data_IF_968231456760
#
_entry.id   IF_968231456760
#
_cell.length_a   1.000
_cell.length_b   1.000
_cell.length_c   1.000
_cell.angle_alpha   90.00
_cell.angle_beta   90.00
_cell.angle_gamma   90.00
#
_symmetry.space_group_name_H-M   'P 1'
#
loop_
_entity.id
_entity.type
_entity.pdbx_description
1 polymer ?
#
# COMPACT_ATOMS: atom_id res chain seq x y z
N UNK A 1 -16.44 24.06 12.96
CA UNK A 1 -16.23 22.53 13.17
C UNK A 1 -14.54 22.29 13.14
N UNK A 2 -14.07 22.22 14.59
CA UNK A 2 -12.56 22.47 14.16
C UNK A 2 -12.42 20.66 14.64
N UNK A 3 -11.37 20.31 13.68
CA UNK A 3 -11.13 18.97 13.79
C UNK A 3 -10.34 18.33 14.60
N UNK A 4 -11.45 17.36 15.55
CA UNK A 4 -10.12 16.17 16.64
C UNK A 4 -8.94 15.77 16.29
N UNK A 5 -7.80 15.99 16.74
CA UNK A 5 -6.13 16.30 16.26
C UNK A 5 -6.05 14.86 16.81
N UNK A 6 -4.93 13.43 16.31
CA UNK A 6 -4.57 12.64 16.84
C UNK A 6 -3.31 12.21 16.94
N UNK A 7 -2.36 11.20 17.34
CA UNK A 7 -1.38 11.34 17.42
C UNK A 7 -0.82 10.26 16.14
N UNK A 8 -0.07 10.28 15.15
CA UNK A 8 0.95 9.94 14.21
C UNK A 8 0.74 8.34 14.59
N UNK A 9 1.23 7.38 15.71
CA UNK A 9 0.87 6.06 15.70
C UNK A 9 -0.48 6.02 15.58
N UNK A 10 -1.20 6.48 16.48
CA UNK A 10 -3.28 6.52 16.45
C UNK A 10 -3.73 6.14 14.70
N UNK A 11 -3.00 7.77 13.87
CA UNK A 11 -3.57 7.33 12.77
C UNK A 11 -3.09 6.44 11.98
N UNK A 12 -1.87 5.73 11.92
CA UNK A 12 -1.42 4.82 11.25
C UNK A 12 -1.82 3.16 11.60
N UNK A 13 -2.60 2.98 12.59
CA UNK A 13 -2.69 2.35 13.35
C UNK A 13 -4.31 2.09 12.30
N UNK A 14 -5.52 3.41 12.82
CA UNK A 14 -6.41 3.40 12.05
C UNK A 14 -6.71 3.06 10.53
N UNK A 15 -5.78 3.55 9.65
CA UNK A 15 -5.67 3.47 8.54
C UNK A 15 -5.18 2.03 8.08
N UNK A 16 -4.26 1.31 9.11
CA UNK A 16 -3.99 0.34 8.74
C UNK A 16 -5.03 -0.32 9.05
N UNK A 17 -5.91 -0.87 9.54
CA UNK A 17 -6.89 -1.51 9.82
C UNK A 17 -8.61 -1.16 8.93
N UNK A 18 -8.39 0.00 8.96
CA UNK A 18 -9.44 0.75 7.52
C UNK A 18 -8.87 -0.56 6.17
N UNK A 19 -7.49 0.02 5.69
CA UNK A 19 -7.57 -0.72 4.71
C UNK A 19 -7.64 -2.40 4.67
N UNK A 20 -7.41 -3.19 6.09
CA UNK A 20 -7.68 -4.35 6.16
C UNK A 20 -8.79 -4.45 5.84
N UNK A 21 -9.71 -4.21 6.51
CA UNK A 21 -11.41 -3.82 6.12
C UNK A 21 -11.73 -3.81 4.66
N UNK A 22 -11.58 -2.88 3.98
CA UNK A 22 -11.55 -2.59 2.40
C UNK A 22 -10.64 -3.99 1.37
N UNK A 23 -10.01 -4.20 1.98
CA UNK A 23 -9.33 -5.32 1.15
C UNK A 23 -9.87 -6.59 1.24
N UNK A 24 -10.37 -6.42 2.25
CA UNK A 24 -11.38 -8.47 2.71
C UNK A 24 -12.80 -8.12 2.01
N UNK A 25 -13.21 -6.85 1.93
CA UNK A 25 -14.88 -6.93 1.61
C UNK A 25 -15.10 -6.45 -0.20
N UNK A 26 -13.89 -6.05 -0.42
CA UNK A 26 -13.62 -6.25 -2.14
C UNK A 26 -12.58 -7.49 -3.00
N UNK A 27 -12.49 -8.45 -2.02
CA UNK A 27 -11.74 -9.89 -2.37
C UNK A 27 -10.12 -9.40 -2.39
N UNK A 28 -9.84 -8.21 -2.27
CA UNK A 28 -8.41 -7.72 -2.94
C UNK A 28 -7.21 -8.06 -1.99
N UNK A 29 -5.97 -8.33 -2.19
CA UNK A 29 -4.85 -9.09 -1.73
C UNK A 29 -4.01 -7.90 -1.41
N UNK A 30 -3.92 -6.55 -1.83
CA UNK A 30 -3.02 -5.14 -1.87
C UNK A 30 -3.31 -4.36 -2.06
N UNK A 31 -3.33 -2.80 -1.14
CA UNK A 31 -3.43 -1.53 -1.40
C UNK A 31 -3.92 -1.56 -3.08
N UNK A 32 -2.71 -1.63 -4.14
CA UNK A 32 -2.76 -1.46 -5.04
C UNK A 32 -4.00 -2.10 -5.88
N UNK A 33 -4.24 -3.41 -5.51
CA UNK A 33 -5.79 -4.18 -6.50
C UNK A 33 -6.63 -3.09 -5.91
N UNK A 34 -6.83 -3.22 -4.52
CA UNK A 34 -7.95 -2.04 -4.31
C UNK A 34 -7.84 -0.53 -4.90
N UNK A 35 -6.83 -0.19 -4.80
CA UNK A 35 -6.84 1.14 -5.39
C UNK A 35 -6.83 1.34 -7.04
N UNK A 36 -6.73 0.50 -7.75
CA UNK A 36 -6.81 0.28 -9.26
C UNK A 36 -8.27 -0.29 -9.28
N UNK A 37 -9.06 -0.85 -8.48
CA UNK A 37 -10.15 -1.37 -8.91
C UNK A 37 -11.03 -0.12 -8.61
N UNK A 38 -10.86 1.06 -8.14
CA UNK A 38 -11.26 1.86 -6.99
C UNK A 38 -11.41 2.83 -8.19
N UNK A 39 -10.22 3.01 -9.69
CA UNK A 39 -9.64 3.83 -9.91
C UNK A 39 -9.05 5.44 -9.10
N UNK A 40 -8.89 5.17 -8.23
CA UNK A 40 -8.16 6.14 -7.17
C UNK A 40 -6.68 5.79 -7.51
N UNK A 41 -5.74 6.71 -8.07
CA UNK A 41 -4.45 6.58 -8.31
C UNK A 41 -4.05 7.31 -7.29
N UNK A 42 -4.64 7.50 -6.29
CA UNK A 42 -4.28 9.11 -5.76
C UNK A 42 -2.84 9.20 -4.70
N UNK A 43 -2.93 8.25 -3.91
CA UNK A 43 -1.86 8.35 -2.93
C UNK A 43 -0.83 7.81 -3.52
N UNK A 44 -0.79 6.47 -4.29
CA UNK A 44 0.12 5.55 -4.08
C UNK A 44 -0.33 4.79 -5.51
N UNK A 45 0.29 5.49 -6.79
CA UNK A 45 0.10 4.50 -8.16
C UNK A 45 0.82 3.29 -7.73
N UNK A 46 1.84 2.86 -7.23
CA UNK A 46 2.09 1.57 -6.95
C UNK A 46 2.50 0.85 -8.29
N UNK A 47 2.53 -0.83 -8.09
CA UNK A 47 2.70 -1.15 -9.43
C UNK A 47 2.64 -0.97 -10.69
N UNK A 48 0.74 -0.72 -10.43
CA UNK A 48 0.13 -0.49 -11.70
C UNK A 48 0.36 0.75 -11.96
N UNK A 49 0.97 1.77 -12.15
CA UNK A 49 1.55 2.79 -12.94
C UNK A 49 2.99 2.70 -12.72
N UNK A 50 3.51 1.70 -12.50
CA UNK A 50 5.35 1.60 -13.30
C UNK A 50 5.09 1.28 -14.56
N UNK A 51 6.37 1.73 -15.31
CA UNK A 51 6.35 0.37 -16.40
C UNK A 51 6.86 -1.00 -16.24
N UNK A 52 6.86 -1.95 -16.92
CA UNK A 52 7.26 -3.17 -17.53
C UNK A 52 9.01 -3.25 -16.98
N UNK A 53 9.65 -2.40 -17.61
CA UNK A 53 11.03 -1.86 -17.68
C UNK A 53 11.27 -1.93 -15.92
N UNK A 54 11.31 -0.56 -15.09
CA UNK A 54 10.84 -0.51 -14.25
C UNK A 54 11.08 -1.41 -12.64
N UNK A 55 9.64 -2.24 -13.10
CA UNK A 55 9.48 -3.62 -12.32
C UNK A 55 10.82 -4.68 -13.01
N UNK A 56 10.74 -4.62 -14.09
CA UNK A 56 11.81 -5.79 -14.62
C UNK A 56 13.06 -5.43 -13.92
N UNK A 57 13.75 -4.12 -14.09
CA UNK A 57 15.32 -3.76 -13.19
C UNK A 57 15.40 -4.18 -12.09
N UNK A 58 14.04 -3.95 -11.18
CA UNK A 58 14.00 -3.79 -9.68
C UNK A 58 14.02 -5.49 -9.32
N UNK A 59 13.10 -6.05 -9.71
CA UNK A 59 12.72 -7.50 -9.21
C UNK A 59 13.85 -8.89 -9.90
N UNK A 60 14.60 -8.41 -11.06
CA UNK A 60 15.21 -9.39 -11.72
C UNK A 60 16.63 -10.44 -10.60
N UNK A 61 17.00 -9.58 -9.57
CA UNK A 61 17.36 -10.35 -8.45
C UNK A 61 16.99 -11.24 -7.44
N UNK A 62 15.35 -10.92 -7.64
CA UNK A 62 14.72 -12.06 -6.95
C UNK A 62 13.86 -12.83 -7.60
N UNK A 63 13.89 -12.42 -8.87
CA UNK A 63 12.41 -13.22 -9.43
C UNK A 63 13.12 -13.13 -11.07
N UNK A 64 12.74 -14.42 -11.63
CA UNK A 64 12.46 -14.93 -13.01
C UNK A 64 11.65 -14.00 -13.65
N UNK A 65 11.67 -12.70 -13.87
CA UNK A 65 10.81 -11.44 -14.52
C UNK A 65 11.03 -11.64 -15.90
N UNK A 66 11.95 -11.72 -16.41
CA UNK A 66 12.56 -10.99 -18.22
C UNK A 66 11.15 -12.22 -19.36
N UNK A 67 11.09 -13.20 -18.71
CA UNK A 67 10.19 -13.80 -19.63
C UNK A 67 8.51 -13.91 -19.26
N UNK A 68 7.53 -13.00 -18.37
CA UNK A 68 6.88 -12.83 -18.15
C UNK A 68 5.84 -11.97 -19.07
N UNK A 69 4.41 -12.18 -18.81
CA UNK A 69 4.17 -10.98 -19.76
C UNK A 69 3.25 -9.90 -18.31
N UNK A 70 3.27 -8.66 -18.91
CA UNK A 70 2.45 -7.77 -18.17
C UNK A 70 1.62 -8.22 -16.58
N UNK A 71 0.84 -8.74 -16.89
CA UNK A 71 -0.28 -9.29 -16.08
C UNK A 71 0.80 -10.69 -14.97
N UNK A 72 1.45 -11.54 -15.76
CA UNK A 72 2.07 -12.02 -14.96
C UNK A 72 3.57 -11.77 -14.06
N UNK A 73 3.35 -10.77 -14.77
CA UNK A 73 4.74 -9.64 -13.91
C UNK A 73 4.43 -8.87 -12.94
N UNK A 74 3.40 -8.26 -12.48
CA UNK A 74 2.34 -7.69 -11.37
C UNK A 74 2.41 -8.68 -10.38
N UNK A 75 1.73 -10.03 -11.29
CA UNK A 75 1.12 -10.97 -10.04
C UNK A 75 2.58 -11.79 -9.27
N UNK A 76 3.69 -11.97 -10.19
CA UNK A 76 4.69 -12.24 -9.26
C UNK A 76 5.49 -11.63 -8.59
N UNK A 77 5.39 -9.93 -8.72
CA UNK A 77 5.75 -9.35 -8.04
C UNK A 77 5.16 -8.93 -6.60
N UNK A 78 3.62 -8.80 -6.37
CA UNK A 78 2.86 -8.92 -5.40
C UNK A 78 3.09 -9.96 -4.63
N UNK A 79 3.34 -11.30 -5.11
CA UNK A 79 3.83 -12.74 -4.86
C UNK A 79 4.72 -12.99 -3.75
N UNK A 80 6.30 -12.49 -4.34
CA UNK A 80 7.19 -12.67 -3.97
C UNK A 80 7.16 -11.41 -2.73
N UNK A 81 6.52 -10.26 -2.47
CA UNK A 81 6.42 -9.20 -1.62
C UNK A 81 5.70 -9.54 -0.65
N UNK A 82 4.42 -10.33 -0.57
CA UNK A 82 3.61 -10.33 0.27
C UNK A 82 4.92 -12.11 0.88
N UNK A 83 5.13 -12.96 0.43
CA UNK A 83 6.23 -14.01 0.32
C UNK A 83 7.02 -13.33 1.96
N UNK A 84 7.33 -11.62 1.69
CA UNK A 84 8.48 -11.42 2.63
C UNK A 84 7.83 -10.83 3.90
N UNK A 85 6.81 -10.58 4.25
CA UNK A 85 5.68 -10.28 5.10
C UNK A 85 5.74 -10.97 6.54
N UNK A 86 5.52 -10.92 7.45
CA UNK A 86 5.51 -11.98 9.07
C UNK A 86 4.54 -12.49 8.55
N UNK A 87 3.94 -13.90 9.16
CA UNK A 87 3.12 -14.13 9.26
C UNK A 87 1.64 -13.64 9.59
N UNK A 88 1.84 -12.70 10.88
CA UNK A 88 0.73 -11.91 11.23
C UNK A 88 0.16 -10.74 10.06
N UNK A 89 0.82 -10.59 9.69
CA UNK A 89 0.22 -9.92 8.31
C UNK A 89 -0.14 -10.31 6.62
N UNK A 90 0.07 -12.17 6.90
CA UNK A 90 -0.04 -12.75 6.18
C UNK A 90 -1.40 -13.00 4.94
N UNK A 91 -1.29 -12.29 4.00
CA UNK A 91 -2.59 -12.42 3.02
C UNK A 91 -2.61 -10.82 2.98
N UNK A 92 -2.66 -9.86 3.42
CA UNK A 92 -2.56 -8.43 3.18
C UNK A 92 -1.44 -7.24 3.16
N UNK A 93 -1.43 -7.31 1.36
CA UNK A 93 -0.42 -5.85 1.56
C UNK A 93 -0.96 -4.70 1.76
N UNK A 94 -1.13 -3.92 2.89
CA UNK A 94 -1.38 -2.86 3.54
C UNK A 94 -0.18 -1.68 3.14
N UNK A 95 -0.65 -0.11 3.70
CA UNK A 95 0.92 0.39 3.75
C UNK A 95 1.27 0.56 4.40
N UNK A 96 1.20 -0.21 5.75
CA UNK A 96 2.13 -0.34 6.65
C UNK A 96 2.69 -1.55 6.39
N UNK A 97 2.26 -2.55 5.79
CA UNK A 97 3.07 -3.81 5.77
C UNK A 97 4.18 -3.68 4.37
N UNK A 98 3.65 -2.62 3.55
CA UNK A 98 4.57 -2.56 2.79
C UNK A 98 5.81 -1.70 3.24
N UNK A 99 5.80 -0.76 4.07
CA UNK A 99 6.96 -0.02 4.57
C UNK A 99 7.90 -0.50 5.08
N UNK A 100 8.16 -2.41 5.52
CA UNK A 100 9.20 -2.92 5.91
C UNK A 100 9.55 -3.87 5.10
N UNK A 101 8.79 -4.01 4.28
CA UNK A 101 9.50 -4.81 2.81
C UNK A 101 9.47 -4.76 1.28
N UNK A 102 9.21 -3.40 1.23
CA UNK A 102 8.93 -2.54 -0.64
C UNK A 102 10.41 -2.28 -0.38
N UNK A 103 10.67 -2.22 -1.76
CA UNK A 103 11.82 -1.45 -2.60
C UNK A 103 11.33 -0.08 -3.62
N UNK A 104 10.27 -0.28 -3.37
CA UNK A 104 9.44 1.11 -4.26
C UNK A 104 8.39 1.81 -3.53
N UNK A 105 8.10 1.70 -2.53
CA UNK A 105 6.78 2.50 -1.82
C UNK A 105 7.15 2.49 0.00
N UNK A 106 7.51 3.37 0.14
CA UNK A 106 7.68 3.91 1.76
C UNK A 106 6.62 4.00 2.66
N UNK A 107 5.58 3.11 2.11
CA UNK A 107 4.35 2.86 2.82
C UNK A 107 4.13 4.10 3.44
N UNK A 108 2.86 4.36 4.86
CA UNK A 108 2.73 5.14 5.68
C UNK A 108 4.28 6.26 5.95
N UNK A 109 4.83 4.99 6.39
CA UNK A 109 6.57 6.20 6.53
C UNK A 109 6.46 7.09 5.76
N UNK A 110 6.31 7.37 4.75
CA UNK A 110 6.98 8.04 3.28
C UNK A 110 5.98 9.56 3.67
N UNK A 111 4.89 9.67 4.13
CA UNK A 111 4.18 10.62 4.34
C UNK A 111 4.11 11.45 5.76
N UNK A 112 3.75 12.74 5.33
CA UNK A 112 3.65 13.81 6.60
C UNK A 112 2.96 13.76 7.05
N UNK A 113 2.09 14.66 8.27
CA UNK A 113 1.31 14.25 8.73
C UNK A 113 -0.01 14.65 8.60
N UNK A 114 0.32 16.07 7.71
CA UNK A 114 -0.52 16.45 6.37
C UNK A 114 -1.42 15.61 5.55
N UNK A 115 -0.42 15.25 4.81
CA UNK A 115 -0.42 14.20 3.99
C UNK A 115 -1.45 12.67 4.20
N UNK A 116 -1.07 12.29 5.92
CA UNK A 116 -2.11 11.52 5.91
C UNK A 116 -3.59 11.60 6.62
N UNK A 117 -3.59 12.98 7.13
CA UNK A 117 -4.55 13.61 7.08
C UNK A 117 -5.42 13.85 5.78
N UNK A 118 -5.54 14.31 4.56
CA UNK A 118 -5.67 14.45 3.53
C UNK A 118 -5.75 13.08 3.15
N UNK A 119 -4.91 12.36 2.16
CA UNK A 119 -4.93 11.27 1.75
C UNK A 119 -5.98 10.09 2.64
N UNK A 120 -5.94 10.25 3.84
CA UNK A 120 -6.60 8.93 4.37
C UNK A 120 -7.70 9.47 5.31
N UNK A 121 -8.31 10.63 5.14
CA UNK A 121 -9.37 11.63 5.64
C UNK A 121 -10.74 10.71 6.03
N UNK A 122 -11.03 9.63 5.27
CA UNK A 122 -12.16 8.43 5.12
C UNK A 122 -11.80 7.70 6.62
N UNK A 123 -10.40 6.95 6.42
CA UNK A 123 -9.77 5.77 7.72
C UNK A 123 -10.04 6.68 8.77
N UNK A 124 -9.54 8.31 8.64
CA UNK A 124 -9.55 8.83 10.19
C UNK A 124 -10.72 9.64 10.37
N UNK A 125 -12.09 9.38 10.17
CA UNK A 125 -13.11 9.92 10.06
C UNK A 125 -12.88 11.96 10.26
N UNK A 126 -11.89 12.59 9.21
CA UNK A 126 -11.77 13.45 9.15
C UNK A 126 -10.66 14.14 10.90
N UNK A 127 -10.31 13.34 11.34
CA UNK A 127 -9.58 14.04 12.15
C UNK A 127 -7.87 14.51 11.76
N UNK A 128 -7.69 15.24 12.31
CA UNK A 128 -6.20 15.79 11.78
C UNK A 128 -4.78 14.79 12.83
N UNK A 129 -3.96 14.74 11.63
CA UNK A 129 -2.67 13.81 12.53
C UNK A 129 -1.56 15.27 12.84
N UNK A 130 -1.45 14.88 14.19
CA UNK A 130 -0.10 16.07 14.62
C UNK A 130 0.97 14.83 15.43
N UNK A 131 2.44 15.22 15.47
CA UNK A 131 3.10 14.61 16.75
C UNK A 131 2.33 14.58 17.65
#
# INVERSE_FOLDING_TARGET
>A
MTAQKIRRKEAENLITEYQKKLLRENNCSSTWELYALMGIGHCCGGIYIRSDVELRQAYRRYLNVDTLSESELVKAVLEFERSQLPPEEEGLLTCKAVEEVFIFCEGLAGRTNVELSEFFSAALGGRMVVD
#
